data_IF_064237757582
#
_entry.id   IF_064237757582
#
_cell.length_a   1.000
_cell.length_b   1.000
_cell.length_c   1.000
_cell.angle_alpha   90.00
_cell.angle_beta   90.00
_cell.angle_gamma   90.00
#
_symmetry.space_group_name_H-M   'P 1'
#
loop_
_entity.id
_entity.type
_entity.pdbx_description
1 polymer ?
#
# COMPACT_ATOMS: atom_id res chain seq x y z
N UNK A 1 -5.38 14.15 -11.23
CA UNK A 1 -3.98 13.94 -10.92
C UNK A 1 -4.30 12.38 -10.47
N UNK A 2 -2.64 12.14 -10.83
CA UNK A 2 -2.26 10.86 -10.87
C UNK A 2 -1.58 10.24 -10.01
N UNK A 3 -1.26 9.35 -9.95
CA UNK A 3 -0.19 8.36 -9.16
C UNK A 3 0.30 7.94 -9.71
N UNK A 4 1.85 7.47 -10.01
CA UNK A 4 2.74 6.79 -10.39
C UNK A 4 3.39 5.57 -9.73
N UNK A 5 3.06 4.53 -9.67
CA UNK A 5 3.70 3.56 -8.78
C UNK A 5 5.11 2.59 -9.47
N UNK A 6 6.01 2.57 -8.90
CA UNK A 6 7.30 2.16 -9.57
C UNK A 6 7.19 0.78 -8.94
N UNK A 7 8.26 0.16 -9.61
CA UNK A 7 8.14 -1.61 -9.46
C UNK A 7 8.36 -1.67 -7.98
N UNK A 8 9.73 -1.23 -7.76
CA UNK A 8 9.95 -1.58 -6.19
C UNK A 8 8.85 -0.93 -5.04
N UNK A 9 7.85 -0.03 -5.46
CA UNK A 9 7.11 0.40 -4.69
C UNK A 9 6.10 -0.87 -4.92
N UNK A 10 6.09 -0.97 -5.74
CA UNK A 10 4.10 -1.95 -5.96
C UNK A 10 5.02 -2.99 -5.18
N UNK A 11 6.05 -3.81 -5.47
CA UNK A 11 6.67 -4.94 -4.89
C UNK A 11 6.66 -4.90 -3.10
N UNK A 12 6.91 -4.42 -2.79
CA UNK A 12 6.94 -3.83 -1.45
C UNK A 12 5.55 -3.23 -0.88
N UNK A 13 4.62 -2.75 -1.06
CA UNK A 13 3.44 -2.89 -1.17
C UNK A 13 2.57 -4.22 -0.91
N UNK A 14 2.68 -4.85 -2.28
CA UNK A 14 2.04 -6.09 -2.25
C UNK A 14 2.69 -7.13 -1.01
N UNK A 15 4.13 -7.55 -1.32
CA UNK A 15 4.86 -8.02 0.22
C UNK A 15 4.34 -7.75 1.41
N UNK A 16 4.39 -6.47 1.23
CA UNK A 16 3.46 -6.07 2.90
C UNK A 16 2.15 -6.53 3.18
N UNK A 17 1.13 -6.53 2.30
CA UNK A 17 0.06 -6.80 2.48
C UNK A 17 -0.19 -8.63 2.63
N UNK A 18 0.92 -9.66 1.88
CA UNK A 18 1.03 -10.44 2.34
C UNK A 18 1.48 -10.73 3.55
N UNK A 19 2.38 -10.91 3.84
CA UNK A 19 2.83 -10.85 5.05
C UNK A 19 2.28 -11.43 6.12
N UNK A 20 1.29 -9.76 6.38
CA UNK A 20 0.21 -9.93 7.21
C UNK A 20 -0.96 -10.30 7.04
N UNK A 21 -1.14 -10.83 5.89
CA UNK A 21 -2.05 -11.70 5.17
C UNK A 21 -3.20 -11.31 5.58
N UNK A 22 -4.31 -11.81 5.73
CA UNK A 22 -6.02 -11.61 6.26
C UNK A 22 -6.25 -11.39 7.55
N UNK A 23 -5.37 -11.27 8.32
CA UNK A 23 -5.34 -11.49 9.95
C UNK A 23 -4.95 -9.99 10.60
N UNK A 24 -4.63 -9.19 9.96
CA UNK A 24 -3.59 -8.08 10.56
C UNK A 24 -3.44 -7.02 9.72
N UNK A 25 -3.43 -5.51 9.77
CA UNK A 25 -3.10 -4.39 9.18
C UNK A 25 -1.73 -4.58 8.96
N UNK A 26 -0.99 -4.38 7.44
CA UNK A 26 -0.14 -3.41 7.51
C UNK A 26 0.10 -2.75 6.89
N UNK A 27 0.83 -1.35 7.33
CA UNK A 27 1.17 0.09 7.41
C UNK A 27 2.38 0.48 6.28
N UNK A 28 2.86 1.18 6.56
CA UNK A 28 4.29 1.95 6.50
C UNK A 28 4.19 3.42 5.87
N UNK A 29 5.48 4.07 5.38
CA UNK A 29 5.61 5.18 4.39
C UNK A 29 5.94 4.68 3.24
N UNK A 30 5.23 6.73 2.66
CA UNK A 30 5.38 6.31 0.64
C UNK A 30 6.59 7.57 0.87
N UNK A 31 7.57 7.37 -0.44
CA UNK A 31 8.56 8.01 -0.51
C UNK A 31 8.63 8.17 -2.31
N UNK A 32 8.94 9.13 -2.68
CA UNK A 32 9.28 9.60 -3.78
C UNK A 32 9.18 11.05 -4.35
N UNK A 33 8.21 11.77 -5.55
CA UNK A 33 8.39 12.87 -5.56
C UNK A 33 7.33 13.24 -5.97
N UNK A 34 6.43 14.70 -6.49
CA UNK A 34 5.60 15.38 -7.17
C UNK A 34 5.72 16.18 -8.03
N UNK A 35 5.37 15.91 -9.06
CA UNK A 35 4.74 17.47 -9.72
C UNK A 35 3.48 17.94 -10.23
N UNK A 36 3.23 18.79 -10.27
CA UNK A 36 2.16 19.33 -11.13
C UNK A 36 1.27 18.88 -11.48
N UNK A 37 0.82 17.45 -12.20
CA UNK A 37 0.15 16.41 -12.65
C UNK A 37 0.00 15.36 -11.52
N UNK A 38 1.03 15.31 -11.34
CA UNK A 38 1.26 13.38 -10.97
C UNK A 38 2.18 13.20 -9.58
N UNK A 39 2.19 12.44 -8.69
CA UNK A 39 2.71 11.93 -7.92
C UNK A 39 3.66 10.62 -8.35
N UNK A 40 5.08 10.78 -8.07
CA UNK A 40 6.11 9.29 -8.71
C UNK A 40 6.02 8.87 -7.35
N UNK A 41 5.72 7.73 -7.13
CA UNK A 41 5.81 6.55 -5.55
C UNK A 41 6.88 5.72 -6.01
N UNK A 42 7.99 6.13 -5.39
CA UNK A 42 9.40 5.48 -5.84
C UNK A 42 9.99 4.31 -4.88
N UNK A 43 9.45 4.43 -3.23
CA UNK A 43 9.42 3.40 -2.53
C UNK A 43 8.64 3.53 -1.33
N UNK A 44 8.14 2.42 -0.95
CA UNK A 44 7.25 2.48 0.45
C UNK A 44 8.41 1.42 1.39
N UNK A 45 8.09 2.04 2.54
CA UNK A 45 8.90 1.26 3.32
C UNK A 45 7.57 0.86 4.84
N UNK A 46 7.63 -0.51 5.41
CA UNK A 46 6.44 -1.14 5.78
C UNK A 46 7.73 -0.72 7.47
N UNK A 47 6.31 -0.88 8.29
CA UNK A 47 6.70 -0.48 10.05
C UNK A 47 6.52 -2.01 10.68
N UNK A 48 8.02 -2.34 10.18
CA UNK A 48 8.58 -3.52 10.81
C UNK A 48 8.17 -3.69 12.15
N UNK A 49 7.71 -2.88 13.14
CA UNK A 49 7.69 -2.41 14.65
C UNK A 49 6.77 -1.49 15.05
N UNK A 50 5.38 -1.79 14.32
CA UNK A 50 4.48 -1.04 14.58
C UNK A 50 3.75 -2.25 15.55
N UNK A 51 3.42 -1.77 17.18
CA UNK A 51 2.36 -2.58 18.32
C UNK A 51 1.31 -2.83 17.35
N UNK A 52 0.93 -3.80 16.35
CA UNK A 52 -0.31 -4.30 16.43
C UNK A 52 -1.03 -4.51 16.87
N UNK A 53 -2.08 -3.60 17.33
CA UNK A 53 -3.70 -4.43 17.75
C UNK A 53 -4.48 -4.73 16.43
N UNK A 54 -5.33 -5.60 16.73
CA UNK A 54 -5.95 -5.97 15.74
C UNK A 54 -6.59 -5.02 15.30
N UNK A 55 -6.86 -3.68 14.88
CA UNK A 55 -7.66 -2.69 14.43
C UNK A 55 -6.88 -1.34 14.57
N UNK A 56 -5.83 -0.97 14.87
CA UNK A 56 -4.77 -0.10 14.60
C UNK A 56 -3.49 -0.10 15.07
N UNK A 57 -3.12 0.66 14.41
CA UNK A 57 -1.20 0.66 13.76
C UNK A 57 -1.02 1.58 14.80
N UNK A 58 -0.12 1.24 15.86
CA UNK A 58 0.73 2.89 16.57
C UNK A 58 1.62 2.65 16.16
N UNK A 59 2.28 3.75 15.31
CA UNK A 59 3.67 4.18 14.71
C UNK A 59 4.51 5.42 16.04
N UNK A 60 5.40 4.71 16.34
CA UNK A 60 6.40 5.53 17.21
C UNK A 60 6.79 6.77 16.24
N UNK A 61 6.45 7.90 16.99
CA UNK A 61 6.55 8.90 16.34
C UNK A 61 8.26 9.72 15.83
N UNK A 62 9.37 9.30 17.39
CA UNK A 62 10.91 9.53 16.91
C UNK A 62 11.05 8.14 15.59
N UNK A 63 10.64 7.10 15.66
CA UNK A 63 10.96 6.17 14.47
C UNK A 63 10.48 6.98 12.89
N UNK A 64 9.90 6.96 12.95
CA UNK A 64 8.90 7.76 12.16
C UNK A 64 9.84 9.14 11.31
N UNK A 65 9.78 10.24 12.13
CA UNK A 65 10.78 11.31 12.05
C UNK A 65 12.35 10.61 11.81
N UNK A 66 12.93 9.72 12.74
CA UNK A 66 14.68 9.11 11.98
C UNK A 66 14.81 8.61 10.80
N UNK A 67 13.52 7.56 10.19
CA UNK A 67 13.34 7.01 8.59
C UNK A 67 13.28 8.27 7.58
N UNK A 68 12.30 9.50 8.26
CA UNK A 68 12.35 10.34 7.19
C UNK A 68 13.48 11.20 6.99
N UNK A 69 13.76 11.35 8.17
CA UNK A 69 15.25 11.97 7.98
C UNK A 69 16.50 11.24 7.17
N UNK A 70 16.58 10.15 7.41
CA UNK A 70 17.21 9.41 6.56
C UNK A 70 17.11 8.95 5.24
N UNK A 71 15.71 8.62 4.43
CA UNK A 71 15.77 8.38 3.45
C UNK A 71 16.15 10.34 2.41
N UNK A 72 15.11 11.26 3.22
CA UNK A 72 15.50 12.67 2.31
C UNK A 72 17.13 12.75 2.51
N UNK A 73 17.90 12.21 3.75
CA UNK A 73 19.58 12.77 3.21
C UNK A 73 20.25 11.48 2.07
N UNK A 74 19.67 10.65 2.22
CA UNK A 74 20.49 9.64 1.51
C UNK A 74 20.11 9.20 -0.10
N UNK A 75 18.34 9.07 0.01
CA UNK A 75 17.67 8.93 -1.51
C UNK A 75 17.00 10.20 -2.19
N UNK A 76 17.23 11.16 -1.43
CA UNK A 76 16.86 12.15 -2.20
C UNK A 76 15.38 12.44 -2.45
N UNK A 77 14.05 11.65 -1.87
CA UNK A 77 13.05 11.52 -1.99
C UNK A 77 12.21 12.18 -0.82
N UNK A 78 11.24 12.39 -1.24
CA UNK A 78 10.37 13.11 -0.49
C UNK A 78 9.46 11.83 0.15
N UNK A 79 9.00 12.74 1.21
CA UNK A 79 7.75 11.79 1.99
C UNK A 79 6.70 12.44 1.30
N UNK A 80 5.31 11.55 0.74
CA UNK A 80 4.57 11.91 0.43
C UNK A 80 3.12 11.37 0.72
N UNK A 81 3.05 10.43 1.52
CA UNK A 81 2.38 10.06 2.24
C UNK A 81 2.06 8.32 3.21
N UNK A 82 1.32 8.10 3.55
CA UNK A 82 1.73 6.42 3.38
C UNK A 82 0.37 5.40 3.58
N UNK A 83 0.87 4.17 3.73
CA UNK A 83 -0.22 3.23 3.58
C UNK A 83 -0.37 2.62 4.70
N UNK A 84 -1.54 1.78 4.43
CA UNK A 84 -2.16 0.51 4.89
C UNK A 84 -3.03 -0.25 4.42
N UNK A 85 -3.35 -1.52 5.78
CA UNK A 85 -4.41 -2.59 4.90
C UNK A 85 -5.56 -2.40 5.36
N UNK A 86 -6.75 -3.27 4.83
CA UNK A 86 -8.08 -3.71 5.55
C UNK A 86 -7.85 -5.25 4.76
N UNK A 87 -7.35 -5.99 5.84
CA UNK A 87 -7.86 -7.39 5.50
C UNK A 87 -9.33 -8.14 5.65
N UNK A 88 -9.92 -8.23 4.21
CA UNK A 88 -11.14 -9.15 4.25
C UNK A 88 -11.58 -7.64 4.15
N UNK A 89 -11.44 -6.53 4.23
CA UNK A 89 -12.48 -5.61 3.59
C UNK A 89 -11.94 -4.70 2.21
N UNK A 90 -12.06 -3.58 2.01
CA UNK A 90 -12.11 -2.87 0.60
C UNK A 90 -11.37 -1.80 0.98
N UNK A 91 -10.95 -1.32 -0.53
CA UNK A 91 -9.46 -0.36 -0.71
C UNK A 91 -10.29 0.95 -0.54
N UNK A 92 -11.25 1.42 0.73
CA UNK A 92 -11.56 2.53 0.61
C UNK A 92 -11.17 2.96 2.14
N UNK A 93 -11.11 4.48 2.33
CA UNK A 93 -10.72 4.57 3.88
C UNK A 93 -12.29 4.84 4.75
N UNK A 94 -12.39 4.32 5.45
CA UNK A 94 -13.36 4.31 6.84
C UNK A 94 -13.12 5.65 7.01
N UNK A 95 -13.96 6.06 8.11
CA UNK A 95 -14.68 7.48 8.82
C UNK A 95 -13.23 7.62 9.45
N UNK A 96 -12.83 7.03 10.27
CA UNK A 96 -11.77 7.11 11.41
C UNK A 96 -10.18 7.33 10.32
N UNK A 97 -9.95 6.98 9.25
CA UNK A 97 -8.75 6.91 7.92
C UNK A 97 -8.84 8.44 8.00
N UNK A 98 -10.32 8.99 7.70
CA UNK A 98 -10.56 10.16 6.92
C UNK A 98 -10.42 11.19 8.07
N UNK A 99 -10.43 10.71 9.56
CA UNK A 99 -10.15 11.61 10.56
C UNK A 99 -8.85 12.04 10.51
N UNK A 100 -7.71 10.77 10.63
CA UNK A 100 -6.48 10.32 10.71
C UNK A 100 -5.96 11.42 9.38
N UNK A 101 -6.21 11.04 8.33
CA UNK A 101 -5.55 12.04 6.80
C UNK A 101 -5.83 13.27 6.83
N UNK A 102 -6.87 13.84 7.90
CA UNK A 102 -7.45 15.11 7.99
C UNK A 102 -6.37 15.98 9.47
N UNK A 103 -5.93 15.43 9.85
CA UNK A 103 -5.45 15.38 11.29
C UNK A 103 -4.05 15.52 10.74
N UNK A 104 -3.34 14.49 9.70
CA UNK A 104 -2.06 14.13 9.99
C UNK A 104 -1.69 15.52 8.57
N UNK A 105 -2.64 15.70 7.54
CA UNK A 105 -2.63 16.38 6.88
C UNK A 105 -1.27 15.81 5.52
N UNK A 106 -1.33 14.56 5.70
CA UNK A 106 -0.78 13.45 4.46
C UNK A 106 -1.32 14.24 2.55
N UNK A 107 -0.32 14.49 1.88
CA UNK A 107 -0.53 14.53 0.45
C UNK A 107 -1.41 13.59 0.32
N UNK A 108 -0.63 11.86 0.08
CA UNK A 108 -1.41 10.46 -0.53
C UNK A 108 -1.20 9.66 0.59
N UNK A 109 -2.57 8.66 0.31
CA UNK A 109 -2.66 7.58 1.64
C UNK A 109 -2.89 6.97 0.45
N UNK A 110 -2.30 5.46 0.16
CA UNK A 110 -2.74 4.38 0.02
C UNK A 110 -3.58 3.23 0.77
N UNK A 111 -4.62 2.86 0.16
CA UNK A 111 -5.39 1.72 0.92
C UNK A 111 -5.56 0.66 0.23
N UNK A 112 -4.64 -0.85 1.05
CA UNK A 112 -5.02 -2.30 0.03
C UNK A 112 -6.30 -2.97 1.02
N UNK A 113 -6.62 -3.84 0.26
CA UNK A 113 -7.44 -4.93 0.29
C UNK A 113 -6.88 -6.00 0.06
N UNK A 114 -6.52 -7.00 1.20
CA UNK A 114 -6.38 -8.36 1.19
C UNK A 114 -6.92 -9.60 1.80
N UNK A 115 -7.33 -10.39 0.75
CA UNK A 115 -8.39 -11.62 1.35
C UNK A 115 -7.88 -13.02 0.59
N UNK A 116 -8.03 -14.24 0.63
CA UNK A 116 -7.28 -15.45 0.28
C UNK A 116 -8.51 -15.43 -1.40
N UNK A 117 -8.23 -16.00 -2.06
CA UNK A 117 -9.20 -16.22 -3.42
C UNK A 117 -8.33 -17.48 -3.94
N UNK A 118 -9.29 -18.48 -4.58
CA UNK A 118 -8.48 -19.61 -5.27
C UNK A 118 -8.15 -19.29 -6.40
N UNK A 119 -9.00 -18.70 -7.14
CA UNK A 119 -9.02 -18.08 -8.36
C UNK A 119 -7.92 -17.00 -8.48
N UNK A 120 -6.94 -17.57 -9.72
CA UNK A 120 -5.94 -16.42 -9.56
C UNK A 120 -6.59 -15.78 -10.85
N UNK A 121 -6.34 -14.27 -10.91
CA UNK A 121 -6.71 -13.12 -11.53
C UNK A 121 -5.94 -12.17 -11.67
N UNK A 122 -5.50 -11.53 -13.05
CA UNK A 122 -4.55 -10.64 -13.69
C UNK A 122 -4.41 -9.55 -13.18
N UNK A 123 -3.39 -9.04 -12.62
CA UNK A 123 -3.72 -7.33 -12.23
C UNK A 123 -4.35 -6.63 -13.72
N UNK A 124 -4.95 -5.46 -13.15
CA UNK A 124 -6.15 -4.71 -13.62
C UNK A 124 -6.47 -3.60 -13.14
N UNK A 125 -6.50 -2.12 -13.68
CA UNK A 125 -7.18 -1.30 -13.44
C UNK A 125 -8.17 -1.31 -14.08
N UNK A 126 -9.64 -1.00 -12.56
CA UNK A 126 -10.64 -0.81 -13.17
C UNK A 126 -11.21 0.19 -12.07
N UNK A 127 -11.91 1.64 -12.36
CA UNK A 127 -12.24 2.72 -11.91
C UNK A 127 -11.36 3.09 -10.35
N UNK A 128 -10.02 3.11 -10.82
CA UNK A 128 -8.73 3.83 -10.53
C UNK A 128 -8.73 2.89 -8.96
N UNK A 129 -8.76 1.69 -9.29
CA UNK A 129 -8.34 0.52 -8.22
C UNK A 129 -7.62 -0.07 -9.16
N UNK A 130 -6.39 -0.53 -8.51
CA UNK A 130 -5.50 -1.30 -8.98
C UNK A 130 -5.84 -2.94 -7.89
N UNK A 131 -5.82 -4.23 -9.04
CA UNK A 131 -6.57 -4.99 -8.74
C UNK A 131 -5.64 -6.52 -9.53
N UNK A 132 -5.49 -7.56 -8.56
CA UNK A 132 -4.60 -8.81 -9.40
C UNK A 132 -4.17 -9.75 -7.97
N UNK A 133 -3.79 -10.81 -8.43
CA UNK A 133 -3.71 -11.99 -7.43
C UNK A 133 -2.10 -12.03 -7.74
N UNK A 134 -1.40 -11.71 -6.08
CA UNK A 134 -0.02 -12.50 -6.08
C UNK A 134 -0.54 -14.24 -4.98
N UNK A 135 0.17 -15.08 -5.42
CA UNK A 135 0.10 -16.42 -5.29
C UNK A 135 -1.47 -16.68 -4.53
N UNK A 136 -1.77 -16.94 -3.36
CA UNK A 136 -3.63 -17.21 -2.97
C UNK A 136 -3.88 -15.99 -2.20
N UNK A 137 -3.57 -14.57 -2.55
CA UNK A 137 -3.92 -13.69 -2.02
C UNK A 137 -4.76 -12.95 -3.29
N UNK A 138 -5.83 -12.32 -3.20
CA UNK A 138 -6.22 -11.32 -4.01
C UNK A 138 -6.03 -9.92 -3.87
N UNK A 139 -5.44 -8.87 -4.08
CA UNK A 139 -5.00 -7.61 -3.58
C UNK A 139 -5.99 -6.44 -4.38
N UNK A 140 -6.33 -6.05 -3.71
CA UNK A 140 -6.93 -4.66 -3.90
C UNK A 140 -6.17 -3.09 -3.72
N UNK A 141 -5.90 -2.61 -4.43
CA UNK A 141 -5.23 -1.15 -3.76
C UNK A 141 -5.40 -0.04 -4.72
N UNK A 142 -6.36 1.21 -3.75
CA UNK A 142 -6.91 2.53 -4.27
C UNK A 142 -5.68 3.41 -3.68
N UNK A 143 -5.73 4.30 -4.12
CA UNK A 143 -4.39 5.50 -3.65
C UNK A 143 -5.83 7.09 -3.24
N UNK A 144 -5.69 7.95 -2.40
CA UNK A 144 -6.57 8.76 -2.14
C UNK A 144 -5.44 10.20 -1.96
N UNK A 145 -5.96 11.30 -2.36
CA UNK A 145 -5.28 12.43 -1.45
C UNK A 145 -6.43 13.56 -1.25
N UNK A 146 -5.70 14.12 -0.01
CA UNK A 146 -6.42 15.07 0.49
C UNK A 146 -6.66 16.59 -0.50
N UNK A 147 -7.38 16.81 -0.01
CA UNK A 147 -7.64 18.48 -1.31
C UNK A 147 -8.38 19.09 -0.53
N UNK A 148 -8.59 20.40 -0.64
CA UNK A 148 -9.00 21.72 -0.47
C UNK A 148 -7.96 21.93 0.98
N UNK A 149 -8.55 23.09 2.03
CA UNK A 149 -8.33 23.50 3.15
C UNK A 149 -8.97 23.71 4.20
N UNK A 150 -8.85 23.73 5.29
CA UNK A 150 -9.76 23.44 6.52
C UNK A 150 -11.20 23.35 6.45
N UNK A 151 -12.03 23.94 6.37
CA UNK A 151 -13.25 23.26 6.43
C UNK A 151 -13.81 22.49 4.94
N UNK A 152 -12.96 22.97 4.27
CA UNK A 152 -13.47 22.36 2.91
C UNK A 152 -11.94 21.28 2.40
N UNK A 153 -11.70 20.22 3.41
CA UNK A 153 -11.53 19.26 3.21
C UNK A 153 -11.99 18.48 2.95
N UNK A 154 -11.05 17.19 1.84
CA UNK A 154 -12.24 15.93 1.39
C UNK A 154 -10.70 15.07 0.81
N UNK A 155 -11.45 14.27 0.81
CA UNK A 155 -10.32 13.06 0.25
C UNK A 155 -10.78 12.49 -1.17
N UNK A 156 -10.24 12.88 -2.22
CA UNK A 156 -10.54 12.27 -3.47
C UNK A 156 -9.28 11.01 -3.99
N UNK A 157 -10.40 10.35 -4.54
CA UNK A 157 -9.46 8.76 -5.48
C UNK A 157 -8.49 9.87 -6.50
N UNK A 158 -7.27 9.00 -6.69
CA UNK A 158 -6.15 9.63 -7.68
C UNK A 158 -6.33 8.37 -8.81
N UNK A 159 -6.13 8.73 -9.84
CA UNK A 159 -5.71 7.98 -10.84
C UNK A 159 -4.54 6.78 -10.83
N UNK A 160 -4.74 5.08 -10.63
CA UNK A 160 -3.24 4.60 -10.70
C UNK A 160 -2.44 4.07 -11.89
N UNK A 161 -1.33 4.38 -12.02
CA UNK A 161 -0.68 4.21 -13.23
C UNK A 161 0.68 3.19 -12.37
N UNK A 162 0.20 2.00 -12.87
CA UNK A 162 1.18 1.04 -12.55
C UNK A 162 1.58 -0.15 -13.89
N UNK A 163 2.49 0.30 -14.50
CA UNK A 163 3.33 -0.12 -16.17
C UNK A 163 2.90 -1.73 -15.56
N UNK A 164 3.88 -2.04 -14.65
CA UNK A 164 4.81 -3.31 -13.85
C UNK A 164 3.40 -4.33 -13.42
N UNK A 165 2.72 -3.49 -12.87
CA UNK A 165 1.63 -4.51 -12.52
C UNK A 165 1.01 -5.20 -13.66
N UNK A 166 0.72 -4.47 -14.36
CA UNK A 166 -0.48 -4.28 -16.07
C UNK A 166 0.64 -5.75 -17.08
N UNK A 167 1.91 -5.18 -16.57
CA UNK A 167 2.83 -6.56 -17.47
C UNK A 167 3.16 -7.99 -16.46
N UNK A 168 2.47 -7.65 -15.26
CA UNK A 168 2.98 -9.09 -14.48
C UNK A 168 2.26 -10.15 -14.73
N UNK A 169 3.15 -11.18 -15.26
CA UNK A 169 2.46 -12.61 -15.72
C UNK A 169 2.97 -13.36 -14.53
N UNK A 170 1.90 -13.63 -13.94
CA UNK A 170 1.73 -14.62 -12.79
C UNK A 170 2.52 -16.34 -13.25
N UNK A 171 3.45 -15.91 -12.64
CA UNK A 171 4.24 -17.48 -13.13
C UNK A 171 3.34 -18.61 -12.17
N UNK A 172 2.79 -19.14 -13.42
CA UNK A 172 1.29 -20.32 -13.02
C UNK A 172 2.13 -21.39 -11.98
N UNK A 173 1.61 -21.10 -10.85
CA UNK A 173 1.66 -21.86 -9.38
C UNK A 173 2.32 -22.47 -9.45
N UNK A 174 3.98 -22.21 -8.81
CA UNK A 174 5.23 -23.04 -8.40
C UNK A 174 4.79 -24.13 -7.49
N UNK A 175 4.43 -25.45 -8.30
CA UNK A 175 3.92 -26.45 -7.34
C UNK A 175 4.08 -26.22 -5.67
N UNK A 176 3.18 -26.35 -4.81
CA UNK A 176 3.05 -25.91 -3.42
C UNK A 176 4.72 -27.16 -2.98
N UNK A 177 5.32 -26.95 -2.88
CA UNK A 177 6.86 -27.60 -2.29
C UNK A 177 6.09 -29.05 -1.79
N UNK A 178 6.68 -30.30 -2.25
CA UNK A 178 6.55 -31.26 -2.13
C UNK A 178 6.57 -31.52 -0.29
N UNK A 179 5.59 -31.67 0.48
CA UNK A 179 5.92 -32.26 1.93
C UNK A 179 6.92 -32.74 1.97
N UNK A 180 8.08 -32.46 3.13
CA UNK A 180 9.21 -33.72 2.95
C UNK A 180 8.40 -35.15 3.52
N UNK A 181 8.78 -36.13 2.66
CA UNK A 181 7.91 -37.58 3.03
C UNK A 181 9.04 -37.88 4.33
N UNK A 182 8.08 -38.20 5.08
CA UNK A 182 8.19 -38.32 6.65
C UNK A 182 9.55 -39.60 7.05
N UNK A 183 10.48 -39.52 7.77
CA UNK A 183 11.52 -39.82 7.75
C UNK A 183 11.22 -40.72 9.64
N UNK A 184 10.40 -42.49 8.85
CA UNK A 184 10.63 -43.09 9.84
C UNK A 184 11.30 -43.53 10.67
#
# INVERSE_FOLDING_TARGET
MNIYISENAFMILTLSAVETSVTRECAGLLFGYKTPEKYFLELATPFQLANRKYDMIYINPMRKHKLYRMIDNYLKYQFIGEYHSHPEGVPRPSEDDIKYIFREEYPIEIIMSIREDKEFKPWTIRRNILSGSLYRYFIEMASFQLVGKGKNKNVKILNIECPYALGFEAVKNPQAPNKPEGRK
#
